data_IF_120814518435
#
_entry.id   IF_120814518435
#
_cell.length_a   1.000
_cell.length_b   1.000
_cell.length_c   1.000
_cell.angle_alpha   90.00
_cell.angle_beta   90.00
_cell.angle_gamma   90.00
#
_symmetry.space_group_name_H-M   'P 1'
#
loop_
_entity.id
_entity.type
_entity.pdbx_description
1 polymer ?
#
# COMPACT_ATOMS: atom_id res chain seq x y z
N UNK A 1 32.88 14.76 -6.24
CA UNK A 1 32.43 14.14 -4.71
C UNK A 1 31.86 13.24 -5.15
N UNK A 2 32.64 12.27 -4.33
CA UNK A 2 32.17 11.03 -4.08
C UNK A 2 30.46 10.68 -3.21
N UNK A 3 29.93 10.81 -3.31
CA UNK A 3 28.38 10.95 -2.20
C UNK A 3 28.76 9.23 -1.83
N UNK A 4 28.99 9.69 0.02
CA UNK A 4 29.09 8.62 0.68
C UNK A 4 27.45 8.25 0.73
N UNK A 5 27.49 6.50 0.94
CA UNK A 5 26.02 6.02 1.28
C UNK A 5 25.37 6.29 2.70
N UNK A 6 24.62 6.76 2.84
CA UNK A 6 24.19 6.19 4.48
C UNK A 6 23.57 5.18 4.74
N UNK A 7 23.61 4.46 3.96
CA UNK A 7 22.96 2.78 3.66
C UNK A 7 24.12 1.64 2.76
N UNK A 8 25.51 1.74 3.40
CA UNK A 8 26.15 1.31 2.29
C UNK A 8 26.46 -0.43 2.23
N UNK A 9 25.06 -1.48 3.17
CA UNK A 9 24.99 -2.91 2.93
C UNK A 9 24.17 -2.86 3.07
N UNK A 10 23.13 -2.13 2.40
CA UNK A 10 21.71 -2.80 1.78
C UNK A 10 21.81 -3.08 -0.17
N UNK A 11 21.85 -4.15 -0.42
CA UNK A 11 21.74 -4.52 -1.75
C UNK A 11 20.49 -4.91 -2.01
N UNK A 12 20.52 -5.51 -3.50
CA UNK A 12 19.48 -6.15 -3.73
C UNK A 12 19.16 -7.72 -2.95
N UNK A 13 17.67 -7.83 -2.78
CA UNK A 13 17.11 -8.54 -1.68
C UNK A 13 16.84 -9.45 -2.65
N UNK A 14 16.85 -10.99 -1.75
CA UNK A 14 16.80 -12.32 -2.16
C UNK A 14 15.24 -12.55 -2.80
N UNK A 15 14.18 -11.76 -2.82
CA UNK A 15 13.20 -11.39 -3.18
C UNK A 15 13.11 -11.30 -4.33
N UNK A 16 14.02 -10.52 -5.15
CA UNK A 16 14.11 -10.04 -6.26
C UNK A 16 14.49 -10.64 -7.13
N UNK A 17 15.67 -11.60 -6.23
CA UNK A 17 16.64 -12.56 -6.83
C UNK A 17 15.92 -13.51 -7.49
N UNK A 18 15.23 -14.07 -6.70
CA UNK A 18 14.36 -15.03 -6.35
C UNK A 18 13.22 -15.06 -7.57
N UNK A 19 12.46 -14.14 -7.71
CA UNK A 19 11.35 -13.85 -8.37
C UNK A 19 11.81 -13.52 -9.97
N UNK A 20 12.65 -12.92 -10.29
CA UNK A 20 13.66 -12.94 -11.62
C UNK A 20 14.14 -14.19 -11.94
N UNK A 21 14.89 -15.22 -10.91
CA UNK A 21 15.36 -16.84 -11.74
C UNK A 21 14.24 -17.48 -11.74
N UNK A 22 12.90 -17.18 -11.50
CA UNK A 22 11.58 -18.08 -11.49
C UNK A 22 10.94 -18.07 -12.83
N UNK A 23 10.80 -16.52 -12.90
CA UNK A 23 10.48 -15.77 -14.78
C UNK A 23 11.30 -16.22 -15.43
N UNK A 24 12.64 -16.59 -15.74
CA UNK A 24 13.76 -16.51 -16.33
C UNK A 24 13.35 -18.48 -17.03
N UNK A 25 13.13 -19.45 -15.71
CA UNK A 25 13.20 -20.40 -15.88
C UNK A 25 12.16 -21.03 -16.13
N UNK A 26 11.05 -20.43 -15.85
CA UNK A 26 9.49 -20.83 -16.20
C UNK A 26 9.02 -21.38 -14.74
N UNK A 27 9.45 -21.35 -13.74
CA UNK A 27 9.46 -21.17 -12.71
C UNK A 27 7.70 -21.33 -11.52
N UNK A 28 6.96 -22.24 -11.08
CA UNK A 28 6.25 -21.22 -10.20
C UNK A 28 6.39 -20.61 -9.00
N UNK A 29 6.15 -19.37 -9.25
CA UNK A 29 7.04 -18.74 -7.99
C UNK A 29 5.66 -18.75 -6.79
N UNK A 30 6.52 -19.71 -5.50
CA UNK A 30 5.60 -19.94 -4.25
C UNK A 30 6.68 -18.51 -3.42
N UNK A 31 7.73 -17.95 -3.87
CA UNK A 31 8.04 -16.73 -2.83
C UNK A 31 7.51 -15.82 -2.96
N UNK A 32 6.82 -15.09 -3.94
CA UNK A 32 6.03 -13.77 -4.09
C UNK A 32 5.52 -13.68 -3.01
N UNK A 33 5.75 -12.29 -2.56
CA UNK A 33 4.48 -11.53 -1.53
C UNK A 33 3.56 -10.98 -1.76
N UNK A 34 3.00 -11.10 -2.85
CA UNK A 34 1.92 -10.53 -3.81
C UNK A 34 0.66 -11.27 -4.51
N UNK A 35 -0.30 -10.91 -4.45
CA UNK A 35 -1.15 -11.38 -5.19
C UNK A 35 -1.28 -11.74 -6.82
N UNK A 36 -1.67 -12.91 -7.22
CA UNK A 36 -1.22 -13.43 -8.59
C UNK A 36 -2.48 -12.71 -9.31
N UNK A 37 -3.99 -12.45 -8.77
CA UNK A 37 -4.84 -12.10 -9.43
C UNK A 37 -5.51 -10.71 -9.16
N UNK A 38 -6.46 -10.70 -10.22
CA UNK A 38 -6.35 -8.51 -10.49
C UNK A 38 -7.41 -8.13 -9.22
N UNK A 39 -7.51 -7.13 -8.85
CA UNK A 39 -8.37 -6.14 -8.10
C UNK A 39 -9.50 -6.77 -8.25
N UNK A 40 -10.39 -6.66 -7.43
CA UNK A 40 -12.01 -5.80 -7.78
C UNK A 40 -12.67 -5.56 -8.63
N UNK A 41 -13.21 -5.84 -10.01
CA UNK A 41 -13.52 -4.99 -10.84
C UNK A 41 -13.98 -3.37 -10.91
N UNK A 42 -15.09 -3.33 -9.65
CA UNK A 42 -16.23 -2.62 -8.56
C UNK A 42 -14.81 -1.30 -8.13
N UNK A 43 -14.08 -1.77 -7.66
CA UNK A 43 -12.99 -0.73 -7.04
C UNK A 43 -12.35 -0.17 -8.54
N UNK A 44 -11.74 -0.79 -9.25
CA UNK A 44 -10.75 -0.12 -10.65
C UNK A 44 -12.04 1.22 -11.43
N UNK A 45 -12.93 1.00 -11.06
CA UNK A 45 -14.40 1.57 -11.82
C UNK A 45 -14.51 3.20 -10.66
N UNK A 46 -14.57 3.00 -9.47
CA UNK A 46 -14.32 4.01 -8.53
C UNK A 46 -13.59 4.50 -8.36
N UNK A 47 -12.17 4.34 -8.50
CA UNK A 47 -10.76 4.54 -8.86
C UNK A 47 -11.03 5.23 -10.27
N UNK A 48 -11.00 5.12 -11.32
CA UNK A 48 -11.71 5.55 -12.70
C UNK A 48 -12.63 7.05 -12.27
N UNK A 49 -13.56 6.90 -11.89
CA UNK A 49 -14.75 7.86 -11.86
C UNK A 49 -14.12 8.80 -10.85
N UNK A 50 -13.68 8.39 -9.45
CA UNK A 50 -12.96 9.79 -8.79
C UNK A 50 -12.16 10.45 -9.34
N UNK A 51 -11.25 9.77 -10.53
CA UNK A 51 -10.00 10.51 -11.38
C UNK A 51 -10.73 11.31 -12.52
N UNK A 52 -11.56 11.09 -13.06
CA UNK A 52 -12.43 11.70 -13.87
C UNK A 52 -13.26 12.98 -12.96
N UNK A 53 -13.45 12.94 -12.05
CA UNK A 53 -14.52 13.92 -11.24
C UNK A 53 -13.37 14.77 -10.51
N UNK A 54 -12.12 15.02 -11.05
CA UNK A 54 -11.30 16.05 -10.76
C UNK A 54 -10.51 15.23 -8.93
N UNK A 55 -10.84 14.50 -8.73
CA UNK A 55 -10.22 14.00 -6.93
C UNK A 55 -8.89 13.67 -7.43
N UNK A 56 -8.16 14.65 -7.87
CA UNK A 56 -6.37 14.69 -8.21
C UNK A 56 -5.76 15.80 -7.67
N UNK A 57 -6.06 16.02 -6.59
CA UNK A 57 -5.10 17.34 -5.73
C UNK A 57 -4.59 16.59 -4.35
N UNK A 58 -4.06 17.21 -3.73
CA UNK A 58 -3.31 16.26 -2.64
C UNK A 58 -4.63 16.40 -1.62
N UNK A 59 -4.35 14.90 -0.79
CA UNK A 59 -5.46 15.13 0.61
C UNK A 59 -4.89 15.63 1.28
N UNK A 60 -5.87 16.14 2.62
CA UNK A 60 -5.10 16.08 4.00
C UNK A 60 -4.27 15.51 4.02
N UNK A 61 -3.28 15.74 4.97
CA UNK A 61 -2.25 15.06 5.32
C UNK A 61 -2.32 14.28 6.29
N UNK A 62 -3.37 13.88 6.86
CA UNK A 62 -2.93 12.77 7.63
C UNK A 62 -4.16 11.18 7.20
N UNK A 63 -5.14 12.00 5.90
CA UNK A 63 -5.73 11.15 5.05
C UNK A 63 -7.04 12.05 4.97
N UNK A 64 -7.88 11.50 3.55
CA UNK A 64 -9.30 11.92 3.71
C UNK A 64 -9.88 11.39 4.98
N UNK A 65 -10.66 12.48 5.13
CA UNK A 65 -11.79 12.50 6.33
C UNK A 65 -13.07 10.82 6.14
N UNK A 66 -13.47 11.11 4.93
CA UNK A 66 -14.53 9.85 4.92
C UNK A 66 -13.60 8.18 4.50
N UNK A 67 -12.48 8.41 4.00
CA UNK A 67 -11.21 7.27 4.33
C UNK A 67 -11.37 7.03 5.64
N UNK A 68 -10.51 7.57 6.67
CA UNK A 68 -10.81 7.50 7.90
C UNK A 68 -11.61 6.93 8.81
N UNK A 69 -12.59 7.75 8.43
CA UNK A 69 -14.26 7.16 9.16
C UNK A 69 -13.90 5.59 8.73
N UNK A 70 -14.31 5.50 8.05
CA UNK A 70 -14.20 3.86 6.76
C UNK A 70 -13.58 3.21 7.98
N UNK A 71 -12.18 3.30 8.01
CA UNK A 71 -11.07 2.20 8.67
C UNK A 71 -11.57 2.19 10.21
N UNK A 72 -11.68 3.56 10.98
CA UNK A 72 -12.51 3.39 12.11
C UNK A 72 -13.11 2.44 12.13
N UNK A 73 -14.48 2.69 11.48
CA UNK A 73 -15.91 1.59 11.55
C UNK A 73 -15.02 0.28 10.85
N UNK A 74 -14.36 -0.18 10.09
CA UNK A 74 -14.56 -1.31 10.22
C UNK A 74 -13.50 -1.94 11.48
N UNK A 75 -12.67 -1.26 12.15
CA UNK A 75 -11.70 -2.06 12.63
C UNK A 75 -12.77 -2.04 14.04
N UNK A 76 -14.04 -0.87 14.62
CA UNK A 76 -14.64 -1.42 15.32
C UNK A 76 -15.70 -2.94 15.27
N UNK A 77 -15.98 -2.82 13.38
CA UNK A 77 -16.80 -3.65 13.57
C UNK A 77 -15.74 -5.35 13.43
N UNK A 78 -14.60 -5.07 13.20
CA UNK A 78 -13.89 -6.55 13.00
C UNK A 78 -13.61 -7.17 14.70
N UNK A 79 -12.87 -6.09 15.03
CA UNK A 79 -12.36 -6.22 16.44
C UNK A 79 -12.52 -5.65 17.92
N UNK A 80 -14.42 -4.48 17.56
CA UNK A 80 -14.69 -4.23 18.82
C UNK A 80 -14.40 -2.55 19.03
N UNK A 81 -12.93 -2.26 18.55
CA UNK A 81 -12.21 -0.98 18.96
C UNK A 81 -12.82 0.21 18.22
N UNK A 82 -12.85 1.22 19.02
CA UNK A 82 -13.49 2.66 18.69
C UNK A 82 -11.89 3.71 18.71
N UNK A 83 -11.42 4.04 17.84
CA UNK A 83 -10.43 5.02 17.62
C UNK A 83 -11.08 6.68 17.58
N UNK A 84 -10.54 7.04 17.71
CA UNK A 84 -10.81 8.68 17.37
C UNK A 84 -10.06 9.14 16.24
N UNK A 85 -11.32 9.26 14.86
CA UNK A 85 -10.73 9.31 13.77
C UNK A 85 -9.46 10.62 13.18
N UNK A 86 -9.69 11.54 14.11
CA UNK A 86 -8.75 13.03 13.90
C UNK A 86 -7.53 12.87 14.82
N UNK A 87 -7.31 12.49 15.78
CA UNK A 87 -6.11 11.57 16.10
C UNK A 87 -5.32 10.91 16.45
N UNK A 88 -6.58 9.69 15.67
CA UNK A 88 -5.67 8.09 16.00
C UNK A 88 -5.24 7.73 15.11
N UNK A 89 -5.70 8.13 13.91
CA UNK A 89 -5.68 7.46 12.21
C UNK A 89 -5.19 8.26 11.45
N UNK A 90 -3.81 7.86 10.76
CA UNK A 90 -3.08 8.34 9.76
C UNK A 90 -3.11 7.79 8.26
N UNK A 91 -3.04 7.56 7.16
CA UNK A 91 -3.18 7.26 6.16
C UNK A 91 -2.09 7.34 5.62
N UNK A 92 -1.16 6.48 5.08
CA UNK A 92 0.45 6.47 4.76
C UNK A 92 0.02 5.34 3.29
N UNK A 93 1.28 5.83 2.20
CA UNK A 93 1.46 5.20 1.16
C UNK A 93 1.64 3.99 1.14
N UNK A 94 1.11 2.74 2.01
CA UNK A 94 1.24 1.55 1.98
C UNK A 94 1.72 0.95 3.46
N UNK A 95 1.90 0.10 4.24
CA UNK A 95 1.92 -0.55 5.18
C UNK A 95 3.54 -0.22 5.38
N UNK A 96 4.70 0.06 4.24
CA UNK A 96 6.04 0.01 4.15
C UNK A 96 6.19 1.13 4.82
N UNK A 97 5.36 2.23 4.74
CA UNK A 97 5.66 3.88 5.01
C UNK A 97 5.47 3.77 6.57
N UNK A 98 4.12 2.98 7.16
CA UNK A 98 3.89 3.41 8.35
C UNK A 98 4.75 3.14 9.26
N UNK A 99 5.90 2.36 8.55
CA UNK A 99 6.83 1.64 9.77
C UNK A 99 8.24 2.16 9.49
#
# INVERSE_FOLDING_TARGET
>A
MALTSKLPHVGTTIFTVMSRLANEVGAINLGQGFPDFPIDPELADRVHAAMRAGHNQYAPMPGLPALREAITAKVQRLYGFQYDTDAEVTVTAGGTQAI
#
